data_IF_551847097432
#
_entry.id   IF_551847097432
#
_cell.length_a   1.000
_cell.length_b   1.000
_cell.length_c   1.000
_cell.angle_alpha   90.00
_cell.angle_beta   90.00
_cell.angle_gamma   90.00
#
_symmetry.space_group_name_H-M   'P 1'
#
loop_
_entity.id
_entity.type
_entity.pdbx_description
1 polymer ?
#
# COMPACT_ATOMS: atom_id res chain seq x y z
N UNK A 1 -0.48 3.05 30.80
CA UNK A 1 -0.34 3.43 29.40
C UNK A 1 -1.50 3.88 29.29
N UNK A 2 -1.37 5.48 28.83
CA UNK A 2 -2.73 6.40 28.47
C UNK A 2 -2.69 6.19 26.64
N UNK A 3 -3.95 6.16 26.64
CA UNK A 3 -4.84 5.89 25.48
C UNK A 3 -4.24 7.01 24.33
N UNK A 4 -4.11 6.86 23.17
CA UNK A 4 -3.76 8.02 22.34
C UNK A 4 -5.18 8.89 22.06
N UNK A 5 -4.53 10.64 21.68
CA UNK A 5 -6.02 11.44 22.14
C UNK A 5 -6.87 10.76 20.35
N UNK A 6 -6.47 10.50 19.64
CA UNK A 6 -7.09 9.43 18.23
C UNK A 6 -8.03 8.94 18.60
N UNK A 7 -7.33 7.91 19.56
CA UNK A 7 -8.59 6.52 19.65
C UNK A 7 -9.66 7.37 20.54
N UNK A 8 -9.68 8.07 22.10
CA UNK A 8 -10.38 8.49 22.73
C UNK A 8 -11.08 9.88 22.08
N UNK A 9 -11.03 10.50 20.99
CA UNK A 9 -11.97 10.71 20.03
C UNK A 9 -12.86 9.89 19.28
N UNK A 10 -12.28 9.25 18.88
CA UNK A 10 -13.08 7.84 18.15
C UNK A 10 -14.36 6.92 19.04
N UNK A 11 -13.90 6.73 20.09
CA UNK A 11 -14.82 6.17 21.13
C UNK A 11 -16.12 6.79 21.23
N UNK A 12 -15.32 8.65 21.16
CA UNK A 12 -16.79 9.74 22.05
C UNK A 12 -17.21 9.22 21.17
N UNK A 13 -16.68 9.76 19.81
CA UNK A 13 -17.48 9.84 18.14
C UNK A 13 -18.39 9.05 18.23
N UNK A 14 -17.81 7.38 18.36
CA UNK A 14 -19.06 6.06 17.93
C UNK A 14 -20.16 5.94 19.51
N UNK A 15 -19.99 6.90 20.08
CA UNK A 15 -21.36 7.17 21.56
C UNK A 15 -20.75 6.89 22.94
N UNK A 16 -19.76 6.45 22.85
CA UNK A 16 -19.16 6.41 24.46
C UNK A 16 -18.95 7.35 25.06
N UNK A 17 -19.50 7.23 26.81
CA UNK A 17 -19.53 9.05 27.76
C UNK A 17 -18.22 9.33 27.62
N UNK A 18 -17.96 10.10 27.63
CA UNK A 18 -16.81 11.44 27.96
C UNK A 18 -16.28 11.13 29.32
N UNK A 19 -16.92 10.82 30.39
CA UNK A 19 -16.95 10.41 31.86
C UNK A 19 -16.59 9.01 31.69
N UNK A 20 -16.91 7.99 30.70
CA UNK A 20 -16.56 6.59 31.02
C UNK A 20 -15.56 6.52 31.79
N UNK A 21 -15.82 4.89 32.19
CA UNK A 21 -15.05 4.12 33.23
C UNK A 21 -13.56 3.82 31.78
N UNK A 22 -12.44 3.49 32.08
CA UNK A 22 -11.48 3.15 31.12
C UNK A 22 -11.33 3.92 29.81
N UNK A 23 -11.78 5.32 29.87
CA UNK A 23 -11.93 5.93 28.25
C UNK A 23 -10.64 6.58 28.06
N UNK A 24 -9.92 7.27 28.92
CA UNK A 24 -8.59 7.77 28.87
C UNK A 24 -7.34 6.78 29.11
N UNK A 25 -7.06 5.64 30.09
CA UNK A 25 -6.66 4.71 30.59
C UNK A 25 -7.29 3.64 30.81
N UNK A 26 -7.43 1.99 30.69
CA UNK A 26 -7.75 0.91 31.55
C UNK A 26 -7.01 1.08 32.55
N UNK A 27 -7.95 0.77 33.99
CA UNK A 27 -7.77 0.54 35.63
C UNK A 27 -7.90 -0.66 35.82
N UNK A 28 -8.65 -1.60 34.76
CA UNK A 28 -9.09 -2.92 35.42
C UNK A 28 -7.81 -3.85 35.10
N UNK A 29 -7.76 -4.75 36.64
CA UNK A 29 -6.72 -5.72 36.54
C UNK A 29 -7.21 -6.55 36.23
N UNK A 30 -8.35 -7.48 35.80
CA UNK A 30 -8.87 -8.17 35.17
C UNK A 30 -10.09 -7.89 34.38
N UNK A 31 -10.78 -8.64 33.21
CA UNK A 31 -11.94 -8.56 32.31
C UNK A 31 -13.09 -8.74 33.84
N UNK A 32 -14.12 -8.27 33.72
CA UNK A 32 -14.70 -7.29 32.36
C UNK A 32 -13.90 -5.77 32.57
N UNK A 33 -13.29 -5.37 31.01
CA UNK A 33 -13.18 -3.94 31.52
C UNK A 33 -14.81 -3.19 30.65
N UNK A 34 -15.26 -2.14 31.46
CA UNK A 34 -16.28 -1.93 30.62
C UNK A 34 -16.44 -0.97 29.26
N UNK A 35 -15.39 -0.93 28.73
CA UNK A 35 -15.04 -0.13 27.84
C UNK A 35 -14.80 -1.31 26.76
N UNK A 36 -14.52 -2.01 26.81
CA UNK A 36 -14.03 -3.37 26.28
C UNK A 36 -15.58 -4.12 25.95
N UNK A 37 -16.05 -4.25 27.06
CA UNK A 37 -17.41 -5.22 27.08
C UNK A 37 -18.35 -4.37 25.99
N UNK A 38 -17.92 -3.05 26.32
CA UNK A 38 -19.56 -2.15 25.38
C UNK A 38 -19.03 -2.18 23.91
N UNK A 39 -17.46 -1.71 23.98
CA UNK A 39 -17.12 -2.09 21.89
C UNK A 39 -17.13 -3.61 21.41
N UNK A 40 -17.27 -4.46 22.38
CA UNK A 40 -17.80 -5.90 21.60
C UNK A 40 -19.42 -6.31 21.81
N UNK A 41 -19.85 -5.21 22.31
CA UNK A 41 -21.54 -5.45 22.44
C UNK A 41 -22.17 -4.90 20.76
N UNK A 42 -21.51 -3.05 20.82
CA UNK A 42 -21.60 -2.28 19.60
C UNK A 42 -21.31 -2.98 18.45
N UNK A 43 -20.03 -3.85 18.74
CA UNK A 43 -19.96 -4.86 16.99
C UNK A 43 -20.62 -5.95 17.23
N UNK A 44 -20.76 -6.65 18.36
CA UNK A 44 -21.98 -7.77 17.76
C UNK A 44 -23.68 -7.23 17.47
N UNK A 45 -24.00 -5.76 18.08
CA UNK A 45 -25.26 -5.12 17.17
C UNK A 45 -25.18 -4.87 15.60
N UNK A 46 -23.91 -4.61 15.58
CA UNK A 46 -23.59 -4.21 13.52
C UNK A 46 -23.40 -5.55 12.77
N UNK A 47 -22.65 -6.75 13.66
CA UNK A 47 -22.10 -8.08 12.53
C UNK A 47 -22.72 -8.72 13.47
N UNK A 48 -24.24 -9.31 14.05
CA UNK A 48 -24.50 -10.21 13.84
C UNK A 48 -24.10 -11.81 13.64
N UNK A 49 -23.17 -11.93 12.38
CA UNK A 49 -22.48 -12.95 12.55
C UNK A 49 -21.35 -13.39 13.51
N UNK A 50 -20.87 -12.45 14.51
CA UNK A 50 -19.98 -12.34 15.05
C UNK A 50 -20.80 -13.17 16.54
N UNK A 51 -22.12 -13.28 16.95
CA UNK A 51 -22.81 -13.81 18.03
C UNK A 51 -22.71 -15.73 17.85
N UNK A 52 -22.24 -15.64 16.96
CA UNK A 52 -22.81 -17.67 16.62
C UNK A 52 -21.57 -18.21 17.06
N UNK A 53 -21.60 -18.92 18.32
CA UNK A 53 -20.94 -19.93 19.33
C UNK A 53 -21.00 -20.05 20.30
N UNK A 54 -21.14 -20.36 21.39
CA UNK A 54 -21.22 -20.64 23.00
C UNK A 54 -20.83 -19.09 23.90
N UNK A 55 -21.78 -17.98 23.71
CA UNK A 55 -21.51 -17.26 25.16
C UNK A 55 -22.84 -16.05 24.82
N UNK A 56 -24.15 -15.83 24.96
CA UNK A 56 -24.92 -15.01 25.42
C UNK A 56 -25.20 -14.30 27.04
N UNK A 57 -23.46 -14.04 26.94
CA UNK A 57 -23.26 -13.13 28.05
C UNK A 57 -22.94 -11.94 27.68
N UNK A 58 -23.80 -10.93 28.61
CA UNK A 58 -23.84 -9.64 28.71
C UNK A 58 -22.21 -9.08 29.02
N UNK A 59 -21.28 -9.80 29.27
CA UNK A 59 -20.13 -9.84 30.34
C UNK A 59 -18.80 -10.39 29.57
N UNK A 60 -18.25 -9.38 29.07
CA UNK A 60 -17.11 -9.76 28.01
C UNK A 60 -16.15 -10.68 29.08
N UNK A 61 -15.48 -11.94 29.09
CA UNK A 61 -14.49 -12.43 29.88
C UNK A 61 -13.52 -12.53 29.00
N UNK A 62 -12.51 -13.26 29.29
CA UNK A 62 -11.42 -13.44 28.57
C UNK A 62 -11.12 -14.49 27.40
N UNK A 63 -11.51 -15.08 27.90
CA UNK A 63 -12.22 -16.65 26.76
C UNK A 63 -13.21 -15.64 25.65
N UNK A 64 -14.31 -14.98 25.80
CA UNK A 64 -15.06 -14.70 25.33
C UNK A 64 -14.90 -13.58 24.15
N UNK A 65 -13.51 -13.13 24.82
CA UNK A 65 -12.35 -11.64 24.01
C UNK A 65 -11.76 -12.54 23.21
N UNK A 66 -11.10 -13.72 23.50
CA UNK A 66 -10.56 -14.46 22.85
C UNK A 66 -11.39 -15.16 21.35
N UNK A 67 -12.29 -15.42 21.49
CA UNK A 67 -13.01 -15.80 20.40
C UNK A 67 -13.36 -15.17 19.56
N UNK A 68 -13.98 -13.80 20.19
CA UNK A 68 -14.05 -12.32 19.34
C UNK A 68 -13.12 -12.23 18.67
N UNK A 69 -11.83 -12.05 18.93
CA UNK A 69 -10.61 -12.06 18.31
C UNK A 69 -10.52 -12.41 16.72
N UNK A 70 -10.84 -14.29 17.11
CA UNK A 70 -10.56 -15.34 16.35
C UNK A 70 -11.42 -15.45 15.21
N UNK A 71 -12.52 -15.08 15.36
CA UNK A 71 -13.65 -14.82 14.74
C UNK A 71 -13.55 -13.43 13.70
N UNK A 72 -13.10 -12.90 14.49
CA UNK A 72 -12.32 -11.61 12.97
C UNK A 72 -10.89 -11.77 12.63
N UNK A 73 -10.53 -12.57 12.64
CA UNK A 73 -9.29 -13.52 12.05
C UNK A 73 -8.33 -12.20 12.54
N UNK A 74 -8.45 -12.07 14.15
CA UNK A 74 -7.40 -10.79 14.21
C UNK A 74 -6.02 -11.85 15.26
N UNK A 75 -4.65 -10.87 14.70
CA UNK A 75 -3.37 -11.40 15.00
C UNK A 75 -3.16 -11.77 16.69
N UNK A 76 -4.55 -10.84 17.37
CA UNK A 76 -4.75 -11.15 18.85
C UNK A 76 -5.39 -12.61 19.18
N UNK A 77 -5.77 -13.08 18.87
CA UNK A 77 -6.88 -14.57 19.12
C UNK A 77 -5.66 -15.45 19.69
N UNK A 78 -3.93 -15.13 19.69
CA UNK A 78 -3.08 -16.01 20.45
C UNK A 78 -2.39 -15.18 21.59
N UNK A 79 -4.09 -15.04 22.80
CA UNK A 79 -3.89 -13.82 23.63
C UNK A 79 -2.81 -15.22 24.74
N UNK A 80 -2.50 -14.78 25.57
CA UNK A 80 -2.17 -15.10 27.19
C UNK A 80 -3.56 -14.98 28.15
N UNK A 81 -3.14 -15.80 29.22
CA UNK A 81 -4.54 -15.15 30.16
C UNK A 81 -4.28 -13.74 30.77
N UNK A 82 -2.77 -13.61 31.08
CA UNK A 82 -2.15 -12.01 31.34
C UNK A 82 -2.40 -11.13 30.53
N UNK A 83 -3.18 -10.39 30.61
CA UNK A 83 -3.32 -9.49 29.86
C UNK A 83 -2.68 -7.73 30.47
N UNK A 84 -1.31 -7.36 29.88
CA UNK A 84 -0.60 -6.51 29.69
C UNK A 84 -1.36 -5.18 29.19
N UNK A 85 -1.16 -4.34 30.07
CA UNK A 85 -1.85 -2.78 29.79
C UNK A 85 -1.79 -2.01 28.52
N UNK A 86 -0.52 -2.62 27.89
CA UNK A 86 -0.64 -2.25 26.61
C UNK A 86 -0.93 -3.50 25.21
N UNK A 87 -1.10 -4.26 25.47
CA UNK A 87 -2.05 -5.60 24.94
C UNK A 87 -3.48 -4.98 24.83
N UNK A 88 -3.99 -4.67 26.09
CA UNK A 88 -4.99 -4.23 25.69
C UNK A 88 -5.35 -2.91 24.99
N UNK A 89 -4.19 -1.77 25.19
CA UNK A 89 -4.35 -0.51 24.60
C UNK A 89 -4.32 -1.18 23.02
N UNK A 90 -3.56 -2.26 22.45
CA UNK A 90 -3.91 -2.43 20.93
C UNK A 90 -5.19 -3.27 20.63
N UNK A 91 -5.48 -3.99 21.28
CA UNK A 91 -6.66 -4.61 21.40
C UNK A 91 -7.99 -3.42 21.36
N UNK A 92 -8.10 -2.51 22.27
CA UNK A 92 -9.25 -1.21 22.38
C UNK A 92 -8.79 -0.77 20.87
N UNK A 93 -7.37 -0.34 20.79
CA UNK A 93 -7.16 0.26 19.04
C UNK A 93 -7.69 -0.83 17.83
N UNK A 94 -7.88 -1.79 17.97
CA UNK A 94 -8.39 -2.92 16.88
C UNK A 94 -9.92 -2.92 16.90
N UNK A 95 -10.67 -3.02 18.15
CA UNK A 95 -12.08 -3.04 18.35
C UNK A 95 -12.55 -1.93 17.64
N UNK A 96 -12.01 -0.67 17.96
CA UNK A 96 -12.13 0.58 18.01
C UNK A 96 -12.32 0.60 16.23
N UNK A 97 -11.36 0.19 15.28
CA UNK A 97 -11.25 -0.35 13.97
C UNK A 97 -12.57 -0.42 13.53
N UNK A 98 -11.99 -2.14 13.46
CA UNK A 98 -13.65 -2.98 13.42
C UNK A 98 -14.72 -2.29 13.58
N UNK A 99 -14.85 -1.32 14.72
CA UNK A 99 -16.74 -0.77 15.14
C UNK A 99 -16.54 0.36 13.91
N UNK A 100 -15.71 0.97 13.75
CA UNK A 100 -15.65 2.02 12.89
C UNK A 100 -15.78 1.63 11.14
N UNK A 101 -15.32 0.70 11.00
CA UNK A 101 -15.41 -0.10 9.63
C UNK A 101 -17.16 -0.32 9.32
N UNK A 102 -17.50 -0.98 10.39
CA UNK A 102 -18.65 -1.57 10.75
C UNK A 102 -19.97 -0.90 10.17
N UNK A 103 -19.40 0.56 11.42
CA UNK A 103 -20.49 1.62 11.01
C UNK A 103 -20.64 2.02 9.33
N UNK A 104 -19.31 2.45 8.97
CA UNK A 104 -18.98 2.97 7.65
C UNK A 104 -19.85 1.77 6.03
N UNK A 105 -19.44 0.49 6.91
CA UNK A 105 -20.79 -0.51 6.19
C UNK A 105 -21.90 -0.43 6.06
N UNK A 106 -22.17 -0.13 6.96
CA UNK A 106 -23.73 -0.22 7.43
C UNK A 106 -24.75 1.05 7.13
N UNK A 107 -24.01 2.22 6.82
CA UNK A 107 -24.47 3.49 6.35
C UNK A 107 -24.46 3.36 4.76
N UNK A 108 -23.29 2.60 4.40
CA UNK A 108 -23.12 2.37 2.57
C UNK A 108 -24.83 1.70 2.21
N UNK A 109 -25.01 0.53 3.43
CA UNK A 109 -25.67 -0.46 3.15
C UNK A 109 -27.14 0.33 3.40
N UNK A 110 -27.76 1.29 4.32
CA UNK A 110 -28.69 2.03 4.91
C UNK A 110 -28.87 3.19 3.67
N UNK A 111 -27.68 4.01 2.84
CA UNK A 111 -27.86 4.69 1.73
C UNK A 111 -27.41 4.25 0.41
N UNK A 112 -28.22 3.30 0.20
CA UNK A 112 -27.22 2.97 -1.38
C UNK A 112 -27.71 4.20 -2.56
N UNK A 113 -28.53 5.03 -1.92
CA UNK A 113 -29.03 6.10 -3.12
C UNK A 113 -28.87 7.34 -2.95
N UNK A 114 -27.79 7.88 -2.05
CA UNK A 114 -26.90 8.97 -2.37
C UNK A 114 -26.31 9.61 -3.72
N UNK A 115 -25.83 8.18 -4.17
CA UNK A 115 -25.47 8.33 -5.71
C UNK A 115 -26.38 8.84 -6.50
N UNK A 116 -27.69 9.27 -6.53
CA UNK A 116 -28.42 9.58 -7.68
C UNK A 116 -29.51 10.68 -7.79
N UNK A 117 -28.62 11.92 -7.55
CA UNK A 117 -29.08 12.79 -7.84
C UNK A 117 -27.89 13.63 -7.61
N UNK A 118 -26.77 13.45 -8.94
CA UNK A 118 -25.59 14.68 -9.31
C UNK A 118 -24.76 13.57 -10.37
N UNK A 119 -24.99 13.91 -11.31
CA UNK A 119 -24.30 12.90 -12.69
C UNK A 119 -22.69 13.40 -12.07
N UNK A 120 -22.51 12.13 -11.69
CA UNK A 120 -21.10 11.32 -11.53
C UNK A 120 -21.19 9.63 -12.26
N UNK A 121 -20.56 9.40 -13.31
CA UNK A 121 -20.73 8.53 -13.62
C UNK A 121 -19.59 7.36 -12.72
N UNK A 122 -19.67 6.47 -12.47
CA UNK A 122 -19.74 5.33 -11.38
C UNK A 122 -17.91 5.36 -11.06
N UNK A 123 -17.26 6.16 -10.35
CA UNK A 123 -15.99 5.22 -10.40
C UNK A 123 -15.79 4.30 -9.35
N UNK A 124 -15.97 2.94 -9.96
CA UNK A 124 -15.44 1.87 -9.10
C UNK A 124 -14.45 2.38 -8.14
N UNK A 125 -14.51 2.50 -6.90
CA UNK A 125 -13.15 2.61 -5.71
C UNK A 125 -13.27 0.96 -6.09
N UNK A 126 -12.75 0.95 -7.17
CA UNK A 126 -11.91 -0.94 -6.60
C UNK A 126 -10.65 -0.40 -5.38
N UNK A 127 -10.87 -0.25 -4.75
CA UNK A 127 -10.07 -0.71 -3.37
C UNK A 127 -10.19 -2.28 -3.94
N UNK A 128 -9.29 -2.68 -4.30
CA UNK A 128 -8.74 -3.81 -4.60
C UNK A 128 -7.95 -4.16 -2.73
N UNK A 129 -8.47 -5.29 -2.58
CA UNK A 129 -8.85 -5.90 -1.38
C UNK A 129 -7.20 -5.73 -0.68
N UNK A 130 -6.67 -4.93 0.52
CA UNK A 130 -5.80 -4.80 0.66
C UNK A 130 -4.70 -6.15 1.45
N UNK A 131 -3.79 -6.73 -0.05
CA UNK A 131 -3.27 -8.16 -0.35
C UNK A 131 -2.32 -7.64 0.63
N UNK A 132 -2.36 -8.20 2.15
CA UNK A 132 -1.93 -8.25 3.42
C UNK A 132 -0.44 -8.87 2.51
N UNK A 133 0.35 -7.95 3.37
CA UNK A 133 2.03 -8.34 3.09
C UNK A 133 2.51 -10.02 3.00
N UNK A 134 1.72 -10.57 4.06
CA UNK A 134 1.79 -11.61 4.22
C UNK A 134 1.46 -13.32 3.30
N UNK A 135 0.25 -12.48 2.99
CA UNK A 135 -0.24 -13.28 2.00
C UNK A 135 0.38 -14.05 0.58
N UNK A 136 1.52 -13.26 0.36
CA UNK A 136 2.49 -13.44 -0.76
C UNK A 136 4.14 -14.44 -0.33
N UNK A 137 3.68 -14.69 1.10
CA UNK A 137 4.97 -15.43 1.63
C UNK A 137 4.20 -16.79 2.49
N UNK A 138 2.91 -17.07 2.29
CA UNK A 138 2.27 -18.37 2.28
C UNK A 138 2.37 -19.58 1.28
N UNK A 139 3.08 -19.14 0.27
CA UNK A 139 3.59 -19.85 -0.91
C UNK A 139 5.20 -20.50 -0.04
N UNK A 140 5.24 -20.77 1.09
CA UNK A 140 6.37 -21.66 1.43
C UNK A 140 5.83 -22.56 2.81
N UNK A 141 4.88 -23.67 2.11
CA UNK A 141 4.09 -24.43 3.00
C UNK A 141 4.00 -25.71 2.53
N UNK A 142 4.47 -26.57 2.51
CA UNK A 142 4.68 -27.77 1.52
C UNK A 142 4.44 -27.70 -0.32
N UNK A 143 5.26 -28.47 -0.89
CA UNK A 143 5.12 -28.72 -1.98
C UNK A 143 3.85 -29.35 -2.11
N UNK A 144 2.65 -29.04 -2.63
CA UNK A 144 1.77 -29.38 -3.35
C UNK A 144 1.64 -29.94 -4.57
N UNK A 145 1.24 -31.69 -4.63
CA UNK A 145 1.84 -32.35 -6.34
C UNK A 145 1.04 -31.55 -7.29
N UNK A 146 0.09 -30.75 -6.99
CA UNK A 146 0.14 -29.50 -8.13
C UNK A 146 0.73 -28.98 -8.81
N UNK A 147 1.60 -28.13 -8.05
CA UNK A 147 2.11 -27.08 -8.40
C UNK A 147 3.55 -27.39 -9.13
N UNK A 148 3.98 -28.60 -8.88
CA UNK A 148 4.90 -29.41 -9.41
C UNK A 148 4.66 -30.20 -11.12
N UNK A 149 3.78 -30.49 -11.24
CA UNK A 149 2.28 -30.94 -11.71
C UNK A 149 2.59 -30.10 -13.44
N UNK A 150 2.12 -28.61 -12.86
CA UNK A 150 2.25 -27.33 -13.43
C UNK A 150 3.20 -27.04 -14.08
N UNK A 151 4.78 -27.01 -12.81
CA UNK A 151 5.90 -26.54 -13.47
C UNK A 151 6.21 -27.40 -14.65
N UNK A 152 5.79 -28.29 -14.59
CA UNK A 152 6.21 -30.09 -15.83
C UNK A 152 5.90 -29.65 -16.97
N UNK A 153 4.55 -28.64 -16.57
CA UNK A 153 3.97 -29.27 -17.49
C UNK A 153 3.98 -27.04 -18.61
N UNK A 154 4.88 -26.31 -17.89
CA UNK A 154 5.19 -24.96 -18.56
C UNK A 154 6.71 -25.28 -19.22
N UNK A 155 7.11 -26.07 -18.30
CA UNK A 155 8.55 -26.43 -18.79
C UNK A 155 9.04 -27.54 -20.16
N UNK A 156 7.91 -28.61 -20.83
CA UNK A 156 7.56 -28.88 -21.63
C UNK A 156 7.21 -28.36 -22.91
N UNK A 157 6.38 -27.33 -22.16
CA UNK A 157 5.96 -25.91 -23.20
C UNK A 157 6.92 -25.21 -23.80
N UNK A 158 8.34 -24.95 -23.01
CA UNK A 158 9.29 -24.07 -23.76
C UNK A 158 10.02 -25.23 -24.09
N UNK A 159 10.07 -26.58 -24.04
CA UNK A 159 11.23 -27.38 -24.66
C UNK A 159 11.19 -27.82 -25.75
N UNK A 160 9.95 -27.78 -25.65
CA UNK A 160 9.43 -28.67 -27.42
C UNK A 160 9.62 -27.44 -28.49
N UNK A 161 9.35 -26.10 -28.56
CA UNK A 161 10.01 -25.05 -29.43
C UNK A 161 11.51 -25.05 -29.69
N UNK A 162 12.22 -25.12 -28.45
CA UNK A 162 13.84 -24.95 -28.32
C UNK A 162 14.08 -26.54 -29.19
N UNK A 163 13.63 -28.06 -28.94
CA UNK A 163 13.65 -28.86 -29.79
C UNK A 163 13.82 -28.46 -31.20
N UNK A 164 13.06 -28.16 -31.26
CA UNK A 164 12.11 -27.84 -33.24
C UNK A 164 13.05 -26.52 -33.52
N UNK A 165 13.51 -26.03 -33.03
CA UNK A 165 14.38 -24.20 -33.19
C UNK A 165 15.60 -25.20 -33.87
N UNK A 166 16.53 -26.41 -33.09
CA UNK A 166 17.38 -26.83 -32.90
C UNK A 166 17.23 -28.11 -33.95
N UNK A 167 16.13 -28.21 -34.44
CA UNK A 167 15.63 -29.38 -35.37
C UNK A 167 15.96 -30.77 -34.96
N UNK A 168 16.03 -31.07 -33.51
CA UNK A 168 15.58 -32.36 -32.61
C UNK A 168 14.32 -32.51 -32.09
N UNK A 169 15.03 -34.14 -32.14
CA UNK A 169 13.18 -34.65 -32.00
C UNK A 169 13.03 -34.65 -30.47
N UNK A 170 11.84 -35.04 -30.01
CA UNK A 170 10.60 -34.68 -28.92
C UNK A 170 11.99 -35.87 -27.42
N UNK A 171 12.46 -36.56 -28.52
CA UNK A 171 12.85 -37.84 -27.40
C UNK A 171 14.24 -36.97 -27.20
N UNK A 172 14.94 -36.41 -27.45
CA UNK A 172 16.53 -36.05 -27.43
C UNK A 172 16.63 -35.46 -26.04
N UNK A 173 17.95 -35.86 -25.51
CA UNK A 173 17.93 -36.25 -24.09
C UNK A 173 18.74 -34.58 -24.01
N UNK A 174 19.08 -33.77 -22.75
CA UNK A 174 19.60 -32.39 -22.67
C UNK A 174 20.99 -32.44 -22.89
N UNK A 175 21.82 -33.64 -22.96
CA UNK A 175 23.00 -33.38 -23.29
C UNK A 175 23.19 -33.26 -25.05
N UNK A 176 21.97 -34.26 -25.29
CA UNK A 176 21.96 -33.75 -27.11
C UNK A 176 21.27 -32.46 -27.29
N UNK A 177 20.72 -31.85 -26.46
CA UNK A 177 20.66 -30.35 -27.00
C UNK A 177 21.94 -29.48 -26.84
N UNK A 178 22.67 -29.65 -24.99
CA UNK A 178 23.83 -29.20 -25.25
C UNK A 178 24.84 -29.51 -26.03
N UNK A 179 25.03 -30.44 -26.71
CA UNK A 179 26.10 -30.81 -27.54
C UNK A 179 25.95 -29.84 -29.00
N UNK A 180 24.53 -29.70 -29.43
CA UNK A 180 23.64 -28.93 -30.74
C UNK A 180 24.22 -27.67 -30.22
N UNK A 181 23.95 -27.14 -29.14
CA UNK A 181 24.15 -25.47 -29.03
C UNK A 181 25.58 -25.26 -28.98
N UNK A 182 26.37 -26.20 -28.23
CA UNK A 182 27.60 -25.75 -28.50
C UNK A 182 28.37 -26.05 -29.83
N UNK A 183 28.06 -26.99 -30.93
CA UNK A 183 28.25 -27.39 -32.22
C UNK A 183 27.87 -25.91 -33.15
N UNK A 184 26.48 -25.09 -33.05
CA UNK A 184 26.53 -24.08 -33.48
C UNK A 184 27.31 -22.63 -32.99
N UNK A 185 27.00 -22.52 -31.61
CA UNK A 185 27.73 -21.53 -31.41
C UNK A 185 29.12 -21.23 -32.10
N UNK A 186 30.20 -22.57 -32.21
CA UNK A 186 31.53 -22.67 -32.75
C UNK A 186 31.55 -21.84 -34.27
N UNK A 187 30.20 -22.17 -35.08
CA UNK A 187 30.14 -21.86 -36.39
C UNK A 187 29.74 -20.63 -36.59
N UNK A 188 28.75 -20.05 -35.40
CA UNK A 188 28.76 -18.59 -35.63
C UNK A 188 29.89 -17.22 -35.77
N UNK A 189 29.47 -17.08 -36.91
CA UNK A 189 30.64 -15.68 -37.55
C UNK A 189 29.95 -14.19 -37.15
N UNK A 190 30.71 -14.81 -35.61
CA UNK A 190 31.03 -13.01 -34.85
C UNK A 190 31.86 -13.11 -33.76
N UNK A 191 32.62 -11.80 -33.36
CA UNK A 191 33.72 -11.93 -32.79
C UNK A 191 33.37 -12.95 -31.27
N UNK A 192 34.81 -12.92 -30.79
CA UNK A 192 34.76 -13.69 -29.18
C UNK A 192 33.44 -13.25 -28.28
N UNK A 193 32.50 -14.11 -28.30
CA UNK A 193 31.88 -13.48 -27.10
C UNK A 193 32.20 -13.15 -25.89
N UNK A 194 31.87 -11.95 -25.14
CA UNK A 194 32.15 -11.50 -23.78
C UNK A 194 31.23 -12.85 -23.10
N UNK A 195 32.40 -12.31 -21.98
CA UNK A 195 32.45 -13.72 -21.10
C UNK A 195 30.75 -13.39 -19.91
N UNK A 196 30.40 -15.16 -19.96
CA UNK A 196 29.15 -14.88 -18.31
C UNK A 196 30.06 -13.66 -17.65
N UNK A 197 28.66 -13.22 -17.64
CA UNK A 197 28.71 -12.31 -16.06
C UNK A 197 29.04 -12.86 -15.02
N UNK A 198 28.36 -14.10 -14.62
CA UNK A 198 28.29 -15.18 -13.37
C UNK A 198 29.09 -16.40 -13.72
N UNK A 199 30.65 -16.15 -12.98
CA UNK A 199 31.80 -17.41 -13.25
C UNK A 199 31.57 -18.22 -12.71
N UNK A 200 31.23 -18.17 -11.35
CA UNK A 200 31.12 -19.21 -10.70
C UNK A 200 29.77 -20.61 -10.46
N UNK A 201 29.79 -21.49 -10.24
CA UNK A 201 28.58 -22.04 -10.16
C UNK A 201 28.04 -22.05 -8.67
N UNK A 202 26.67 -22.08 -8.58
CA UNK A 202 26.07 -22.25 -6.98
C UNK A 202 25.52 -23.47 -6.81
N UNK A 203 26.17 -23.54 -5.13
CA UNK A 203 25.51 -24.62 -4.63
C UNK A 203 23.67 -24.72 -4.57
N UNK A 204 23.43 -26.04 -4.14
CA UNK A 204 22.18 -25.56 -3.50
C UNK A 204 21.73 -25.07 -2.66
N UNK A 205 22.23 -24.63 -1.86
CA UNK A 205 22.05 -23.81 -0.59
C UNK A 205 21.86 -22.11 -1.33
N UNK A 206 22.87 -22.25 -2.24
CA UNK A 206 22.74 -20.41 -2.81
C UNK A 206 21.81 -20.29 -4.21
N UNK A 207 21.32 -21.64 -4.69
CA UNK A 207 20.14 -21.31 -5.43
C UNK A 207 18.77 -21.23 -4.36
N UNK A 208 18.40 -22.04 -3.72
CA UNK A 208 17.50 -21.58 -2.65
C UNK A 208 17.26 -20.35 -2.30
N UNK A 209 18.44 -19.86 -1.80
CA UNK A 209 18.47 -18.05 -1.50
C UNK A 209 17.86 -17.21 -2.14
N UNK A 210 18.98 -17.22 -3.87
CA UNK A 210 18.65 -17.07 -5.03
C UNK A 210 17.24 -16.71 -5.48
N UNK A 211 16.77 -18.04 -5.38
CA UNK A 211 15.04 -17.89 -5.72
C UNK A 211 14.34 -17.26 -4.51
N UNK A 212 14.97 -17.25 -3.42
CA UNK A 212 14.20 -16.36 -2.43
C UNK A 212 13.79 -15.02 -2.47
N UNK A 213 15.75 -14.38 -2.83
CA UNK A 213 15.54 -12.84 -3.24
C UNK A 213 14.61 -12.79 -4.62
N UNK A 214 14.99 -13.90 -5.81
CA UNK A 214 14.27 -13.15 -6.63
C UNK A 214 12.59 -13.13 -6.59
N UNK A 215 11.92 -13.65 -5.77
CA UNK A 215 11.16 -13.72 -5.41
C UNK A 215 10.46 -12.59 -4.60
N UNK A 216 11.55 -11.90 -3.77
CA UNK A 216 11.05 -11.18 -2.56
C UNK A 216 11.30 -9.92 -3.72
N UNK A 217 11.99 -9.47 -4.48
CA UNK A 217 12.35 -8.77 -5.79
C UNK A 217 11.01 -8.45 -6.37
N UNK A 218 10.15 -9.75 -7.39
CA UNK A 218 9.74 -9.79 -7.92
C UNK A 218 8.09 -8.58 -7.10
N UNK A 219 7.90 -9.61 -6.34
CA UNK A 219 6.53 -8.67 -5.45
C UNK A 219 6.77 -7.27 -5.61
N UNK A 220 8.41 -6.93 -5.34
CA UNK A 220 8.20 -5.74 -4.94
C UNK A 220 8.37 -4.62 -6.16
N UNK A 221 8.88 -5.13 -7.34
CA UNK A 221 9.10 -4.60 -8.60
C UNK A 221 7.55 -4.44 -8.95
N UNK A 222 6.57 -5.50 -8.37
CA UNK A 222 5.55 -5.79 -9.54
C UNK A 222 4.56 -4.63 -8.00
N UNK A 223 4.90 -4.37 -7.25
CA UNK A 223 3.76 -3.30 -6.04
C UNK A 223 4.69 -2.04 -6.91
N UNK A 224 5.90 -1.73 -7.10
CA UNK A 224 6.30 -0.20 -7.61
C UNK A 224 5.53 -0.33 -9.01
N UNK A 225 5.74 -1.22 -10.05
CA UNK A 225 4.95 -1.33 -11.51
C UNK A 225 3.19 -0.34 -11.27
N UNK A 226 2.66 -1.67 -10.21
CA UNK A 226 0.94 -0.92 -10.24
C UNK A 226 1.24 0.26 -9.60
N UNK A 227 1.84 0.73 -8.28
CA UNK A 227 2.24 2.34 -7.93
C UNK A 227 2.20 3.58 -9.06
N UNK A 228 2.84 3.21 -10.16
CA UNK A 228 3.49 3.64 -11.05
C UNK A 228 2.28 3.61 -11.98
N UNK A 229 1.78 2.68 -12.45
CA UNK A 229 0.33 2.87 -13.48
C UNK A 229 -0.94 3.57 -12.57
N UNK A 230 -0.96 3.16 -11.47
CA UNK A 230 -2.17 3.87 -10.50
C UNK A 230 -1.82 5.24 -10.59
N UNK A 231 -0.39 5.87 -10.11
CA UNK A 231 -0.23 7.38 -10.42
C UNK A 231 -0.33 7.94 -11.37
N UNK A 232 -0.14 7.34 -12.53
CA UNK A 232 -0.51 7.75 -14.24
C UNK A 232 -1.81 8.00 -14.89
N UNK A 233 -2.89 6.85 -14.13
CA UNK A 233 -3.96 6.98 -14.41
C UNK A 233 -5.02 7.63 -13.71
N UNK A 234 -4.40 8.00 -12.36
CA UNK A 234 -5.15 9.27 -11.80
C UNK A 234 -4.74 10.44 -12.32
N UNK A 235 -3.40 10.35 -12.54
CA UNK A 235 -3.06 12.11 -13.45
C UNK A 235 -4.02 11.97 -14.58
N UNK A 236 -3.92 10.77 -15.53
CA UNK A 236 -4.84 11.43 -16.46
C UNK A 236 -6.34 11.89 -16.31
N UNK A 237 -6.99 10.71 -15.05
CA UNK A 237 -8.36 11.16 -14.74
C UNK A 237 -8.37 12.51 -14.42
N UNK A 238 -7.14 13.14 -13.91
CA UNK A 238 -7.52 14.81 -13.06
C UNK A 238 -7.35 15.85 -14.47
N UNK A 239 -6.74 15.09 -15.56
CA UNK A 239 -6.95 15.88 -16.55
C UNK A 239 -8.47 16.51 -17.08
N UNK A 240 -9.39 15.57 -16.52
CA UNK A 240 -10.99 15.77 -16.90
C UNK A 240 -11.30 16.52 -15.96
N UNK A 241 -11.11 16.67 -14.66
CA UNK A 241 -11.64 17.40 -13.83
C UNK A 241 -11.99 18.91 -14.41
N UNK A 242 -12.51 19.68 -14.18
CA UNK A 242 -13.18 20.66 -14.21
C UNK A 242 -14.42 20.99 -15.69
N UNK A 243 -14.48 22.97 -15.89
CA UNK A 243 -16.10 22.67 -16.39
C UNK A 243 -16.25 21.70 -18.04
N UNK A 244 -15.06 21.57 -18.30
CA UNK A 244 -14.96 20.81 -19.72
C UNK A 244 -14.94 19.59 -19.75
N UNK A 245 -14.86 18.90 -18.74
CA UNK A 245 -14.82 17.54 -18.71
C UNK A 245 -15.37 16.45 -19.45
N UNK A 246 -16.14 16.64 -20.28
CA UNK A 246 -16.71 16.02 -21.35
C UNK A 246 -15.89 15.96 -23.20
N UNK A 247 -15.34 16.76 -22.97
CA UNK A 247 -14.57 17.24 -24.42
C UNK A 247 -13.06 16.48 -23.77
N UNK A 248 -12.41 16.47 -22.52
CA UNK A 248 -11.53 16.02 -21.73
C UNK A 248 -11.22 14.50 -21.79
N UNK A 249 -12.67 14.03 -21.34
CA UNK A 249 -12.73 12.38 -21.36
C UNK A 249 -12.68 11.99 -22.80
N UNK A 250 -13.16 12.56 -23.87
CA UNK A 250 -13.05 11.92 -25.42
C UNK A 250 -11.84 11.81 -25.63
N UNK A 251 -10.74 13.17 -24.98
CA UNK A 251 -9.33 12.73 -25.50
C UNK A 251 -8.54 11.72 -24.76
N UNK A 252 -9.12 11.45 -23.61
CA UNK A 252 -8.25 10.53 -22.42
C UNK A 252 -9.09 9.33 -23.13
N UNK A 253 -10.03 9.31 -23.07
CA UNK A 253 -11.06 7.73 -24.37
C UNK A 253 -9.82 7.19 -25.24
N UNK A 254 -8.86 8.27 -26.24
CA UNK A 254 -8.41 8.05 -27.00
C UNK A 254 -6.81 7.31 -26.56
N UNK A 255 -6.56 7.42 -25.09
CA UNK A 255 -5.26 7.04 -25.11
C UNK A 255 -4.98 5.47 -24.67
N UNK A 256 -4.39 4.43 -25.12
CA UNK A 256 -4.50 3.19 -25.06
C UNK A 256 -4.30 2.95 -23.19
N UNK A 257 -5.36 1.89 -23.49
CA UNK A 257 -5.04 1.21 -21.76
C UNK A 257 -3.60 0.60 -21.69
N UNK A 258 -3.49 1.15 -20.01
CA UNK A 258 -2.38 0.46 -19.59
C UNK A 258 -2.57 -1.05 -19.24
N UNK A 259 -3.55 -1.77 -19.49
CA UNK A 259 -3.50 -2.73 -19.13
C UNK A 259 -2.82 -3.76 -19.49
N UNK A 260 -1.96 -3.54 -20.77
CA UNK A 260 -0.51 -4.39 -21.11
C UNK A 260 0.37 -4.22 -20.60
N UNK A 261 0.76 -2.93 -19.25
CA UNK A 261 1.43 -3.23 -18.47
C UNK A 261 1.60 -3.18 -16.78
N UNK A 262 0.43 -4.44 -16.71
CA UNK A 262 -0.17 -4.76 -15.65
C UNK A 262 0.49 -6.38 -15.58
N UNK A 263 1.71 -6.60 -16.58
CA UNK A 263 1.44 -8.11 -17.24
C UNK A 263 2.86 -8.82 -15.40
N UNK A 264 3.10 -9.53 -15.04
CA UNK A 264 4.44 -10.45 -14.57
C UNK A 264 5.48 -10.01 -14.76
N UNK A 265 6.76 -9.74 -13.89
CA UNK A 265 8.23 -9.23 -14.49
C UNK A 265 8.53 -10.19 -15.57
N UNK A 266 8.95 -9.53 -16.45
CA UNK A 266 9.99 -10.49 -17.89
C UNK A 266 11.12 -11.19 -17.42
N UNK A 267 11.90 -10.57 -16.10
CA UNK A 267 13.07 -10.48 -15.30
C UNK A 267 13.30 -11.92 -14.79
N UNK A 268 13.74 -13.29 -15.39
CA UNK A 268 13.68 -14.30 -14.58
C UNK A 268 15.31 -14.76 -14.27
N UNK A 269 15.63 -15.65 -13.30
CA UNK A 269 16.89 -16.19 -13.05
C UNK A 269 17.65 -16.57 -13.98
N UNK A 270 17.02 -17.05 -14.98
CA UNK A 270 17.52 -17.70 -16.47
C UNK A 270 17.77 -16.80 -16.97
N UNK A 271 17.41 -15.68 -17.16
CA UNK A 271 17.85 -14.76 -18.14
C UNK A 271 18.56 -13.58 -17.26
N UNK A 272 18.96 -13.68 -15.97
CA UNK A 272 20.67 -13.08 -15.15
C UNK A 272 21.66 -13.92 -15.45
N UNK A 273 21.02 -15.22 -15.48
CA UNK A 273 22.44 -16.23 -15.88
C UNK A 273 22.91 -16.54 -17.22
N UNK A 274 22.30 -15.80 -18.30
CA UNK A 274 22.45 -15.86 -19.72
C UNK A 274 22.96 -14.42 -19.50
N UNK A 275 23.15 -13.51 -18.65
CA UNK A 275 23.52 -12.29 -19.14
C UNK A 275 25.26 -12.02 -19.21
N UNK A 276 25.84 -11.29 -19.68
CA UNK A 276 27.06 -11.38 -20.07
C UNK A 276 27.60 -10.13 -19.62
N UNK A 277 29.44 -9.60 -19.72
CA UNK A 277 29.65 -8.98 -18.81
C UNK A 277 29.52 -7.34 -19.87
N UNK A 278 29.43 -7.40 -20.81
CA UNK A 278 28.86 -5.85 -21.99
C UNK A 278 27.44 -5.98 -21.34
N UNK A 279 26.92 -6.79 -20.92
CA UNK A 279 25.35 -6.07 -20.47
C UNK A 279 25.20 -6.19 -19.23
N UNK A 280 26.03 -5.95 -18.42
CA UNK A 280 26.16 -5.02 -17.02
C UNK A 280 26.25 -3.96 -16.77
N UNK A 281 26.24 -3.04 -17.57
CA UNK A 281 26.13 -1.72 -17.21
C UNK A 281 24.93 -0.61 -16.43
N UNK A 282 25.58 -0.46 -15.35
CA UNK A 282 24.73 0.50 -14.32
C UNK A 282 24.71 1.73 -15.30
N UNK A 283 24.10 2.10 -16.15
CA UNK A 283 24.25 3.25 -16.55
C UNK A 283 23.48 4.62 -15.75
N UNK A 284 24.20 5.60 -14.90
CA UNK A 284 23.34 7.04 -14.40
C UNK A 284 22.43 6.76 -14.62
N UNK A 285 21.58 6.75 -13.64
CA UNK A 285 20.00 7.39 -14.70
C UNK A 285 19.98 9.21 -14.62
N UNK A 286 20.38 9.64 -15.83
CA UNK A 286 20.72 11.01 -15.84
C UNK A 286 19.61 11.18 -16.95
N UNK A 287 18.56 12.48 -16.22
CA UNK A 287 17.62 12.84 -17.19
C UNK A 287 18.06 13.36 -18.58
N UNK A 288 17.44 12.50 -19.40
CA UNK A 288 17.95 13.11 -21.10
C UNK A 288 18.19 14.26 -21.30
N UNK A 289 18.91 14.88 -22.16
CA UNK A 289 19.01 16.12 -22.78
C UNK A 289 17.05 16.62 -23.53
N UNK A 290 16.54 17.34 -22.95
CA UNK A 290 15.26 17.70 -23.43
C UNK A 290 14.49 17.24 -24.71
N UNK A 291 13.55 16.25 -23.64
CA UNK A 291 12.47 15.49 -24.44
C UNK A 291 11.85 16.42 -25.56
N UNK A 292 10.94 16.24 -26.55
CA UNK A 292 10.14 17.22 -26.87
C UNK A 292 8.99 17.88 -26.10
N UNK A 293 8.65 17.10 -25.03
CA UNK A 293 8.07 17.51 -24.08
C UNK A 293 8.36 18.94 -23.02
N UNK A 294 9.35 19.04 -22.91
CA UNK A 294 10.19 19.75 -22.49
C UNK A 294 10.28 21.24 -23.22
N UNK A 295 10.31 20.80 -24.58
CA UNK A 295 10.70 22.21 -24.79
C UNK A 295 9.42 22.43 -26.21
N UNK A 296 7.40 21.86 -25.63
CA UNK A 296 6.60 22.58 -25.12
C UNK A 296 6.63 24.27 -24.40
N UNK A 297 6.23 25.11 -25.28
CA UNK A 297 6.04 26.31 -24.55
C UNK A 297 4.74 26.49 -23.61
N UNK A 298 4.54 26.11 -22.41
CA UNK A 298 3.59 25.95 -21.70
C UNK A 298 2.85 27.18 -21.91
N UNK A 299 1.49 27.18 -22.16
CA UNK A 299 0.59 28.55 -22.57
C UNK A 299 0.32 29.07 -21.11
N UNK A 300 -0.86 29.92 -20.90
CA UNK A 300 -0.64 31.10 -19.12
C UNK A 300 -1.40 29.56 -18.70
N UNK A 301 -0.74 29.11 -17.94
CA UNK A 301 -0.51 27.98 -16.07
C UNK A 301 -1.70 29.15 -15.11
N UNK A 302 -2.67 28.51 -15.07
CA UNK A 302 -3.58 28.91 -13.74
C UNK A 302 -3.05 29.26 -12.59
N UNK A 303 -2.56 30.12 -12.11
CA UNK A 303 -1.92 30.23 -10.55
C UNK A 303 -2.68 28.98 -9.50
N UNK A 304 -2.16 28.12 -9.16
CA UNK A 304 -2.87 26.87 -8.42
C UNK A 304 -3.00 27.41 -7.15
N UNK A 305 -2.76 28.69 -6.67
CA UNK A 305 -1.82 29.03 -5.25
C UNK A 305 -0.88 28.54 -4.41
N UNK A 306 -1.05 28.75 -3.08
CA UNK A 306 0.22 28.00 -2.24
C UNK A 306 1.32 29.03 -2.32
N UNK A 307 1.39 29.87 -2.99
CA UNK A 307 2.73 30.43 -2.86
C UNK A 307 3.02 30.64 -1.40
N UNK A 308 4.13 30.60 -0.95
CA UNK A 308 4.60 31.08 0.39
C UNK A 308 4.89 32.08 0.84
N UNK A 309 3.28 33.18 1.02
CA UNK A 309 3.32 34.75 1.17
C UNK A 309 1.90 35.00 0.67
N UNK A 310 0.81 34.20 -0.09
CA UNK A 310 -0.35 34.31 -0.26
C UNK A 310 -1.37 33.98 0.68
N UNK A 311 -1.08 33.34 1.49
CA UNK A 311 -2.03 32.75 3.06
C UNK A 311 -1.04 33.41 3.86
N UNK A 312 -2.06 34.51 4.49
CA UNK A 312 -2.20 35.47 5.52
C UNK A 312 -2.36 34.11 6.47
N UNK A 313 -1.49 33.89 7.34
CA UNK A 313 -1.77 32.89 8.62
C UNK A 313 -2.90 33.75 9.56
N UNK A 314 -3.60 33.35 9.49
CA UNK A 314 -5.11 33.85 10.81
C UNK A 314 -4.50 34.49 11.96
N UNK A 315 -4.75 35.64 12.29
CA UNK A 315 -3.92 35.92 13.64
C UNK A 315 -4.25 35.13 14.62
N UNK A 316 -3.76 34.45 15.41
CA UNK A 316 -3.86 33.63 16.94
C UNK A 316 -4.04 34.86 17.78
N UNK A 317 -5.95 35.16 18.48
CA UNK A 317 -6.28 35.72 19.03
C UNK A 317 -6.09 35.46 20.18
N UNK A 318 -4.80 36.28 21.05
CA UNK A 318 -4.70 36.13 22.39
C UNK A 318 -5.88 36.57 22.92
N UNK A 319 -6.90 35.70 23.92
CA UNK A 319 -7.41 36.06 24.68
C UNK A 319 -6.40 36.24 26.43
N UNK A 320 -7.47 37.23 26.44
CA UNK A 320 -6.64 38.51 27.59
C UNK A 320 -6.46 37.26 29.00
N UNK A 321 -5.38 37.07 29.42
CA UNK A 321 -5.00 36.42 30.48
C UNK A 321 -5.61 37.44 31.89
N UNK A 322 -6.38 36.48 32.41
CA UNK A 322 -7.36 36.91 33.45
C UNK A 322 -6.48 37.59 34.77
N UNK A 323 -6.71 38.52 34.76
CA UNK A 323 -5.91 39.72 35.80
C UNK A 323 -5.83 39.19 37.02
N UNK A 324 -5.06 38.57 37.41
CA UNK A 324 -5.37 38.23 39.14
C UNK A 324 -3.78 38.09 39.29
N UNK A 325 -3.43 39.07 40.17
CA UNK A 325 -2.21 39.75 41.04
C UNK A 325 -1.90 40.49 40.78
N UNK A 326 -1.74 41.65 41.61
CA UNK A 326 -1.10 43.27 42.12
C UNK A 326 0.71 42.57 42.11
N UNK A 327 1.46 43.69 41.10
CA UNK A 327 2.76 44.08 41.63
C UNK A 327 3.96 44.41 40.79
N UNK A 328 4.12 45.69 40.33
CA UNK A 328 5.53 46.02 40.25
C UNK A 328 6.18 46.33 38.89
N UNK A 329 5.31 47.49 38.30
CA UNK A 329 6.13 48.91 38.16
C UNK A 329 8.22 48.51 36.51
N UNK A 330 7.90 49.50 35.83
CA UNK A 330 9.22 50.26 35.32
C UNK A 330 9.75 49.74 33.80
N UNK A 331 9.99 50.69 33.01
CA UNK A 331 10.81 50.35 31.78
C UNK A 331 9.93 49.91 30.23
N UNK A 332 10.04 50.32 29.43
CA UNK A 332 10.82 51.78 29.32
C UNK A 332 11.23 51.58 27.46
N UNK A 333 10.45 52.22 26.53
CA UNK A 333 10.92 53.01 25.08
C UNK A 333 11.69 51.75 24.51
N UNK A 334 10.77 50.97 23.13
CA UNK A 334 11.20 51.15 21.86
C UNK A 334 10.61 50.99 20.83
N UNK A 335 9.86 52.79 19.94
CA UNK A 335 9.34 52.52 18.82
C UNK A 335 9.96 52.68 17.48
N UNK A 336 10.10 51.59 16.80
CA UNK A 336 10.76 51.46 15.33
C UNK A 336 9.89 51.46 14.66
N UNK A 337 9.79 52.32 14.16
CA UNK A 337 8.54 53.22 13.14
C UNK A 337 9.50 52.16 11.81
N UNK A 338 8.77 51.55 11.38
CA UNK A 338 9.49 51.09 9.76
C UNK A 338 8.40 51.87 8.77
N UNK A 339 9.24 52.63 7.65
CA UNK A 339 8.58 53.71 6.85
C UNK A 339 8.41 52.26 5.86
N UNK A 340 7.56 52.43 5.11
CA UNK A 340 6.87 51.55 3.57
C UNK A 340 7.57 52.45 2.53
N UNK A 341 8.51 51.98 1.78
CA UNK A 341 8.71 52.49 0.61
C UNK A 341 8.06 52.14 -0.52
N UNK A 342 6.85 53.31 -0.75
CA UNK A 342 5.61 53.09 -1.82
C UNK A 342 6.98 52.99 -3.55
N UNK A 343 6.50 52.00 -4.10
CA UNK A 343 7.46 51.86 -5.40
C UNK A 343 6.52 52.46 -6.17
N UNK A 344 7.04 53.49 -7.35
CA UNK A 344 6.24 54.42 -8.50
C UNK A 344 6.22 52.95 -9.35
N UNK A 345 5.05 53.27 -10.53
CA UNK A 345 4.68 52.67 -11.34
C UNK A 345 5.73 53.31 -12.51
N UNK A 346 6.47 52.62 -13.73
CA UNK A 346 6.50 52.63 -14.71
C UNK A 346 6.41 51.78 -15.61
#
# INVERSE_FOLDING_TARGET
>A
MERSVQTVSAIVSLGYPRGGRCLLRCGCDELPCPLLNWLSAELRTLCPELTDLRGAGDVLLVEELRNLMSNMFSPFAVMTDVLEPSALNRITDFLVSELLAAHVIKEKEMHPKENLTREEAPVKEQRVEHYSYDDLCEECKDGDAADTEKRKAEMQAEWIPLLHALGLDASSQFEDVENEVKSRLVCLSGGDMTNPLLKTSLSSEQWTQLQKINQTLSVDYQCRRQMMIKRFQVTLESFAWGEKQKERRAVLDSVPSLVSLTGSSQVSPSLLLAAREDQSFIEPIKAGKTTAVYKMLMGSVPDRGGRPGEIEPPMPTWGERRAQGKGGGRGGGHQQRYRKKKGKKE
#
